data_IF_806110803799
#
_entry.id   IF_806110803799
#
_cell.length_a   1.000
_cell.length_b   1.000
_cell.length_c   1.000
_cell.angle_alpha   90.00
_cell.angle_beta   90.00
_cell.angle_gamma   90.00
#
_symmetry.space_group_name_H-M   'P 1'
#
loop_
_entity.id
_entity.type
_entity.pdbx_description
1 polymer ?
#
# COMPACT_ATOMS: atom_id res chain seq x y z
N UNK A 1 43.91 63.31 18.26
CA UNK A 1 42.92 62.37 19.25
C UNK A 1 41.96 61.68 19.36
N UNK A 2 42.37 60.58 19.06
CA UNK A 2 40.99 59.67 18.32
C UNK A 2 39.82 59.88 19.12
N UNK A 3 38.89 59.16 18.38
CA UNK A 3 37.92 58.59 19.38
C UNK A 3 36.92 57.63 19.03
N UNK A 4 37.32 55.93 19.85
CA UNK A 4 37.24 54.95 19.08
C UNK A 4 35.74 54.74 19.53
N UNK A 5 35.05 54.33 18.28
CA UNK A 5 34.10 53.50 17.98
C UNK A 5 33.71 51.86 18.29
N UNK A 6 33.05 51.91 19.32
CA UNK A 6 32.74 50.71 20.15
C UNK A 6 31.65 49.88 19.03
N UNK A 7 32.15 48.95 18.44
CA UNK A 7 31.23 48.01 18.01
C UNK A 7 30.44 46.69 18.82
N UNK A 8 29.54 46.68 19.48
CA UNK A 8 28.55 45.86 20.54
C UNK A 8 28.65 44.70 19.13
N UNK A 9 29.30 43.44 19.32
CA UNK A 9 29.36 42.25 18.38
C UNK A 9 28.03 41.66 19.85
N UNK A 10 26.83 41.30 19.65
CA UNK A 10 26.36 40.49 20.40
C UNK A 10 25.93 39.08 19.92
N UNK A 11 26.53 38.17 20.69
CA UNK A 11 27.03 36.85 20.70
C UNK A 11 25.68 36.14 20.90
N UNK A 12 24.82 35.53 20.16
CA UNK A 12 24.01 34.67 20.61
C UNK A 12 24.32 33.39 20.99
N UNK A 13 24.28 33.05 22.21
CA UNK A 13 24.39 31.23 22.70
C UNK A 13 23.20 30.62 22.57
N UNK A 14 22.84 29.64 21.92
CA UNK A 14 21.57 29.01 21.91
C UNK A 14 21.81 28.20 22.71
N UNK A 15 21.44 27.48 23.87
CA UNK A 15 21.36 26.91 24.97
C UNK A 15 20.57 25.39 24.28
N UNK A 16 21.39 24.47 23.51
CA UNK A 16 20.81 22.96 23.68
C UNK A 16 20.59 22.15 24.31
N UNK A 17 19.48 21.78 25.50
CA UNK A 17 19.15 20.80 26.30
C UNK A 17 19.18 20.01 25.66
N UNK A 18 20.10 19.03 26.02
CA UNK A 18 20.43 17.53 25.48
C UNK A 18 19.33 16.84 26.33
N UNK A 19 17.93 16.82 25.84
CA UNK A 19 17.04 15.76 26.71
C UNK A 19 17.97 14.58 26.78
N UNK A 20 18.99 13.95 27.61
CA UNK A 20 19.17 12.56 27.64
C UNK A 20 17.85 11.83 28.15
N UNK A 21 16.59 11.31 27.43
CA UNK A 21 15.24 10.51 27.51
C UNK A 21 16.80 8.70 27.30
N UNK A 22 16.61 8.24 28.35
CA UNK A 22 17.01 6.87 28.63
C UNK A 22 15.37 6.59 27.70
N UNK A 23 15.88 6.02 26.34
CA UNK A 23 15.37 5.18 25.43
C UNK A 23 15.40 3.87 26.41
N UNK A 24 14.37 3.27 26.82
CA UNK A 24 13.78 2.45 26.74
C UNK A 24 13.06 1.64 25.46
N UNK A 25 14.19 0.70 25.30
CA UNK A 25 14.51 -0.10 24.10
C UNK A 25 13.14 -1.19 24.43
N UNK A 26 11.82 -0.60 24.32
CA UNK A 26 11.10 -1.39 23.79
C UNK A 26 11.40 -2.28 22.71
N UNK A 27 11.31 -3.47 22.91
CA UNK A 27 11.82 -4.83 21.72
C UNK A 27 10.53 -4.51 20.99
N UNK A 28 10.46 -3.26 20.25
CA UNK A 28 9.61 -3.21 19.07
C UNK A 28 9.57 -4.21 18.09
N UNK A 29 8.72 -4.99 17.86
CA UNK A 29 8.46 -6.02 16.68
C UNK A 29 8.48 -5.41 15.53
N UNK A 30 9.06 -5.81 14.39
CA UNK A 30 9.17 -5.20 13.23
C UNK A 30 7.90 -5.13 12.92
N UNK A 31 7.80 -3.99 11.77
CA UNK A 31 6.61 -4.17 11.61
C UNK A 31 6.14 -5.24 10.29
N UNK A 32 4.84 -5.36 10.24
CA UNK A 32 4.77 -6.20 9.47
C UNK A 32 4.89 -6.11 8.35
N UNK A 33 5.29 -6.91 6.64
CA UNK A 33 5.45 -6.76 5.58
C UNK A 33 4.84 -5.30 4.73
N UNK A 34 3.46 -5.44 4.86
CA UNK A 34 2.45 -4.19 4.33
C UNK A 34 2.80 -2.99 5.45
N UNK A 35 3.55 -2.41 6.22
CA UNK A 35 3.76 -1.29 6.86
C UNK A 35 5.46 -1.75 6.82
N UNK A 36 6.42 -1.96 6.05
CA UNK A 36 7.44 -1.97 6.34
C UNK A 36 8.22 -1.47 5.01
N UNK A 37 8.70 0.06 5.09
CA UNK A 37 8.60 1.00 4.24
C UNK A 37 9.53 0.61 3.23
N UNK A 38 10.49 -0.15 3.76
CA UNK A 38 11.08 -0.76 2.70
C UNK A 38 10.68 -1.68 1.54
N UNK A 39 9.61 -2.15 2.13
CA UNK A 39 8.93 -2.92 1.05
C UNK A 39 7.60 -2.25 0.04
N UNK A 40 7.44 -1.22 0.30
CA UNK A 40 6.72 0.21 -0.48
C UNK A 40 6.87 -0.26 -1.76
N UNK A 41 8.06 0.26 -2.27
CA UNK A 41 8.19 0.15 -3.84
C UNK A 41 7.90 -0.96 -4.69
N UNK A 42 7.65 -2.56 -3.95
CA UNK A 42 7.21 -3.80 -4.04
C UNK A 42 5.63 -3.66 -4.21
N UNK A 43 4.89 -2.91 -3.60
CA UNK A 43 3.53 -2.87 -3.69
C UNK A 43 2.61 -1.85 -3.91
N UNK A 44 3.00 -1.89 -5.15
CA UNK A 44 2.41 -0.62 -6.50
C UNK A 44 0.84 -1.66 -7.35
N UNK A 45 -0.69 -1.10 -6.13
CA UNK A 45 -1.27 -1.53 -6.81
C UNK A 45 -1.44 -1.17 -8.30
N UNK A 46 -1.18 0.55 -9.00
CA UNK A 46 -1.19 0.93 -10.10
C UNK A 46 -0.59 0.02 -10.92
N UNK A 47 0.35 -0.95 -10.49
CA UNK A 47 1.33 -1.32 -11.79
C UNK A 47 0.15 -2.81 -11.94
N UNK A 48 -0.32 -3.62 -11.14
CA UNK A 48 -0.83 -4.79 -11.01
C UNK A 48 -2.48 -4.48 -11.91
N UNK A 49 -2.79 -3.44 -11.89
CA UNK A 49 -4.32 -2.74 -12.19
C UNK A 49 -4.07 -2.95 -14.00
N UNK A 50 -2.81 -2.79 -14.63
CA UNK A 50 -2.45 -2.43 -15.76
C UNK A 50 -2.37 -3.75 -16.46
N UNK A 51 -1.90 -5.07 -15.84
CA UNK A 51 -1.54 -5.98 -16.84
C UNK A 51 -2.90 -6.31 -17.40
N UNK A 52 -2.68 -6.77 -18.90
CA UNK A 52 -3.18 -6.92 -19.85
C UNK A 52 -3.60 -8.33 -19.87
N UNK A 53 -4.82 -9.04 -20.17
CA UNK A 53 -5.53 -10.23 -20.28
C UNK A 53 -5.80 -10.47 -18.64
N UNK A 54 -5.70 -11.69 -18.59
CA UNK A 54 -6.43 -12.25 -17.51
C UNK A 54 -5.41 -12.90 -16.45
N UNK A 55 -5.85 -12.87 -15.12
CA UNK A 55 -5.15 -12.99 -14.18
C UNK A 55 -5.33 -14.19 -13.37
N UNK A 56 -4.92 -14.74 -13.06
CA UNK A 56 -5.26 -16.01 -12.24
C UNK A 56 -4.62 -16.33 -10.61
N UNK A 57 -5.66 -16.49 -10.00
CA UNK A 57 -5.19 -17.27 -8.48
C UNK A 57 -4.60 -18.70 -8.36
N UNK A 58 -3.04 -18.65 -8.06
CA UNK A 58 -2.34 -19.73 -8.39
C UNK A 58 -2.45 -20.68 -6.90
N UNK A 59 -2.31 -19.60 -5.96
CA UNK A 59 -2.28 -20.06 -4.56
C UNK A 59 -3.13 -19.07 -3.67
N UNK A 60 -3.63 -19.83 -2.05
CA UNK A 60 -4.64 -18.64 -1.43
C UNK A 60 -3.67 -19.65 -0.16
N UNK A 61 -3.93 -18.89 0.78
CA UNK A 61 -3.46 -19.11 2.24
C UNK A 61 -4.81 -19.32 2.99
N UNK A 62 -6.13 -18.82 2.86
CA UNK A 62 -7.00 -18.82 3.89
C UNK A 62 -7.80 -20.07 4.07
N UNK A 63 -8.30 -20.55 4.64
CA UNK A 63 -9.36 -22.06 4.73
C UNK A 63 -10.31 -21.56 4.72
N UNK A 64 -10.89 -21.62 3.16
CA UNK A 64 -12.19 -21.65 2.81
C UNK A 64 -13.16 -22.88 3.10
N UNK A 65 -14.18 -23.51 3.53
CA UNK A 65 -14.66 -24.83 3.31
C UNK A 65 -15.07 -25.51 1.86
N UNK A 66 -15.20 -24.19 1.04
CA UNK A 66 -15.92 -24.77 -0.09
C UNK A 66 -14.95 -23.87 -1.11
N UNK A 67 -13.77 -23.37 -1.44
CA UNK A 67 -13.33 -22.42 -2.35
C UNK A 67 -13.47 -22.72 -3.86
N UNK A 68 -13.45 -21.52 -4.23
CA UNK A 68 -13.38 -21.48 -5.96
C UNK A 68 -12.50 -21.52 -6.37
N UNK A 69 -13.13 -22.34 -7.43
CA UNK A 69 -11.63 -23.13 -8.32
C UNK A 69 -10.97 -22.06 -9.76
N UNK A 70 -10.21 -21.83 -9.84
CA UNK A 70 -9.74 -21.31 -10.96
C UNK A 70 -10.70 -19.89 -10.84
N UNK A 71 -10.13 -19.09 -9.59
CA UNK A 71 -10.46 -17.76 -9.97
C UNK A 71 -9.78 -16.88 -10.24
N UNK A 72 -10.35 -16.06 -11.44
CA UNK A 72 -9.85 -14.91 -12.51
C UNK A 72 -9.84 -13.43 -12.27
N UNK A 73 -9.32 -12.76 -12.84
CA UNK A 73 -9.94 -11.59 -13.18
C UNK A 73 -9.43 -10.83 -14.31
N UNK A 74 -10.08 -9.89 -14.90
CA UNK A 74 -9.85 -9.12 -16.19
C UNK A 74 -10.52 -8.12 -16.56
N UNK A 75 -9.28 -7.01 -16.79
CA UNK A 75 -9.91 -5.67 -16.58
C UNK A 75 -10.44 -5.33 -18.18
N UNK A 76 -11.75 -4.97 -18.14
CA UNK A 76 -12.89 -5.09 -19.00
C UNK A 76 -12.73 -3.59 -19.36
N UNK A 77 -12.51 -2.69 -18.38
CA UNK A 77 -12.10 -1.12 -19.09
C UNK A 77 -11.56 -0.54 -17.86
N UNK A 78 -11.21 0.85 -18.46
CA UNK A 78 -10.77 1.75 -17.34
C UNK A 78 -11.67 3.60 -17.63
N UNK A 79 -12.68 3.88 -16.53
CA UNK A 79 -13.38 4.97 -16.11
C UNK A 79 -11.99 5.70 -16.09
N UNK A 80 -11.51 6.21 -15.15
CA UNK A 80 -9.95 6.78 -15.49
C UNK A 80 -8.84 6.59 -14.44
N UNK A 81 -7.91 6.92 -14.03
CA UNK A 81 -6.65 6.37 -13.74
C UNK A 81 -6.58 5.79 -12.36
N UNK A 82 -7.90 6.17 -11.63
CA UNK A 82 -8.09 5.28 -10.24
C UNK A 82 -9.39 4.53 -10.36
N UNK A 83 -10.07 4.07 -10.85
CA UNK A 83 -11.27 3.63 -11.28
C UNK A 83 -11.67 2.43 -12.37
N UNK A 84 -11.62 1.20 -12.60
CA UNK A 84 -11.56 0.26 -13.65
C UNK A 84 -12.95 -0.68 -13.08
N UNK A 85 -13.36 -1.36 -14.53
CA UNK A 85 -14.23 -2.22 -14.44
C UNK A 85 -13.46 -3.78 -14.92
N UNK A 86 -13.70 -4.48 -13.61
CA UNK A 86 -13.73 -6.09 -14.43
C UNK A 86 -14.24 -7.10 -14.62
N UNK A 87 -14.02 -8.23 -15.01
CA UNK A 87 -14.41 -8.79 -14.94
C UNK A 87 -13.55 -10.29 -14.13
N UNK A 88 -14.91 -11.09 -12.65
CA UNK A 88 -14.18 -11.78 -12.26
C UNK A 88 -15.08 -13.05 -12.48
N UNK A 89 -13.99 -14.24 -12.44
CA UNK A 89 -14.65 -15.63 -12.35
C UNK A 89 -13.86 -16.38 -11.83
N UNK A 90 -14.66 -17.59 -11.44
CA UNK A 90 -14.74 -18.63 -10.79
C UNK A 90 -15.31 -20.50 -10.73
N UNK A 91 -14.61 -21.07 -10.91
CA UNK A 91 -15.16 -21.86 -10.75
C UNK A 91 -16.09 -22.68 -9.73
N UNK A 92 -17.35 -23.24 -9.50
CA UNK A 92 -17.60 -23.84 -8.44
C UNK A 92 -17.41 -25.11 -8.00
N UNK A 93 -16.92 -25.35 -6.99
CA UNK A 93 -16.09 -26.62 -6.49
C UNK A 93 -16.98 -27.85 -6.77
N UNK A 94 -18.46 -27.69 -6.54
CA UNK A 94 -19.29 -28.94 -6.53
C UNK A 94 -19.58 -28.72 -8.05
N UNK A 95 -19.48 -28.07 -8.99
CA UNK A 95 -20.12 -28.52 -10.68
C UNK A 95 -18.56 -27.92 -11.02
N UNK A 96 -17.85 -28.51 -11.62
CA UNK A 96 -16.41 -28.23 -12.36
C UNK A 96 -16.45 -27.42 -13.46
N UNK A 97 -18.11 -28.02 -14.03
CA UNK A 97 -18.36 -27.36 -15.81
C UNK A 97 -19.00 -25.91 -15.61
N UNK A 98 -19.19 -25.32 -14.69
CA UNK A 98 -19.99 -24.20 -14.55
C UNK A 98 -19.01 -22.74 -13.97
N UNK A 99 -19.02 -22.05 -14.88
CA UNK A 99 -17.88 -20.62 -14.62
C UNK A 99 -19.37 -19.68 -13.99
N UNK A 100 -18.74 -18.96 -12.90
CA UNK A 100 -19.48 -18.18 -12.37
C UNK A 100 -18.81 -16.67 -12.69
N UNK A 101 -19.50 -15.81 -13.69
CA UNK A 101 -18.60 -14.48 -14.05
C UNK A 101 -19.66 -13.02 -13.49
N UNK A 102 -18.68 -12.45 -12.85
CA UNK A 102 -19.88 -10.68 -12.77
C UNK A 102 -18.53 -9.92 -13.42
N UNK A 103 -19.32 -8.42 -13.65
CA UNK A 103 -18.59 -7.75 -13.52
C UNK A 103 -18.78 -6.71 -12.25
N UNK A 104 -17.42 -6.14 -11.86
CA UNK A 104 -17.23 -5.32 -10.65
C UNK A 104 -16.61 -4.27 -11.02
N UNK A 105 -16.80 -2.94 -10.19
CA UNK A 105 -15.94 -2.26 -9.96
C UNK A 105 -14.69 -2.34 -9.18
N UNK A 106 -13.45 -1.90 -9.57
CA UNK A 106 -12.23 -1.78 -8.80
C UNK A 106 -12.12 -0.38 -8.18
N UNK A 107 -11.48 0.32 -7.21
CA UNK A 107 -10.68 1.17 -7.29
C UNK A 107 -9.46 1.09 -6.30
N UNK A 108 -8.66 1.94 -6.72
CA UNK A 108 -7.26 2.05 -6.50
C UNK A 108 -7.64 3.11 -5.13
N UNK A 109 -7.33 2.42 -3.93
CA UNK A 109 -6.72 2.77 -3.13
C UNK A 109 -5.67 2.90 -1.88
N UNK A 110 -5.65 3.23 -0.81
CA UNK A 110 -4.33 4.04 -0.29
C UNK A 110 -4.58 3.21 1.34
N UNK A 111 -3.52 1.85 1.83
CA UNK A 111 -4.11 1.31 3.22
C UNK A 111 -3.14 1.81 3.84
N UNK A 112 -3.14 1.95 5.26
CA UNK A 112 -1.56 2.14 6.15
C UNK A 112 -0.92 3.45 5.69
N UNK A 113 -0.30 3.12 6.15
CA UNK A 113 1.08 4.61 5.69
C UNK A 113 1.21 4.51 4.73
N UNK A 114 0.59 4.00 3.52
CA UNK A 114 1.40 4.03 2.45
C UNK A 114 0.92 5.37 1.58
N UNK A 115 1.57 6.43 0.58
CA UNK A 115 1.50 7.43 0.35
C UNK A 115 1.07 7.06 -1.08
N UNK A 116 1.38 5.71 -1.88
CA UNK A 116 0.96 5.61 -3.52
C UNK A 116 -0.20 4.66 -3.35
N UNK A 117 -1.22 4.06 -4.18
CA UNK A 117 -1.73 3.12 -3.98
C UNK A 117 -0.86 1.52 -4.08
N UNK A 118 -1.39 1.09 -2.67
CA UNK A 118 -1.23 -0.39 -2.62
C UNK A 118 -2.46 -1.31 -2.53
N UNK A 119 -3.40 -1.05 -2.63
CA UNK A 119 -4.81 -1.79 -2.31
C UNK A 119 -5.59 -1.29 -3.79
N UNK A 120 -6.73 -2.18 -4.32
CA UNK A 120 -7.74 -2.63 -4.80
C UNK A 120 -8.81 -2.69 -3.88
N UNK A 121 -10.12 -1.88 -4.22
CA UNK A 121 -11.06 -2.08 -3.21
C UNK A 121 -12.22 -2.31 -4.28
N UNK A 122 -12.98 -3.29 -4.01
CA UNK A 122 -14.61 -3.19 -4.29
C UNK A 122 -15.58 -2.10 -3.87
N UNK A 123 -16.40 -1.86 -5.17
CA UNK A 123 -17.38 -0.75 -4.81
C UNK A 123 -19.05 -1.34 -4.88
#
# INVERSE_FOLDING_TARGET
MSRNTARFTLVLLAASSLVSGTIQNEECEPPPYEEDECNFAHQNASEAVKINGKIYVKSQNFNSTLPPLCDSAERIDSFNDTYFNFTLAAVLPFNKTYVVKFNTPFVLSKTGNHTDYNAMTYK
#
